data_IF_736238110684
#
_entry.id   IF_736238110684
#
_cell.length_a   1.000
_cell.length_b   1.000
_cell.length_c   1.000
_cell.angle_alpha   90.00
_cell.angle_beta   90.00
_cell.angle_gamma   90.00
#
_symmetry.space_group_name_H-M   'P 1'
#
loop_
_entity.id
_entity.type
_entity.pdbx_description
1 polymer ?
#
# COMPACT_ATOMS: atom_id res chain seq x y z
N UNK A 1 10.36 -26.58 -22.50
CA UNK A 1 10.53 -25.36 -22.06
C UNK A 1 9.35 -24.50 -22.17
N UNK A 2 8.32 -23.50 -20.92
CA UNK A 2 7.43 -23.13 -21.10
C UNK A 2 7.12 -22.06 -21.99
N UNK A 3 6.16 -21.76 -22.62
CA UNK A 3 5.50 -21.22 -23.76
C UNK A 3 4.73 -20.46 -23.27
N UNK A 4 3.94 -20.34 -22.25
CA UNK A 4 2.82 -19.60 -22.17
C UNK A 4 2.50 -19.53 -20.68
N UNK A 5 2.39 -18.65 -19.65
CA UNK A 5 1.96 -18.45 -18.31
C UNK A 5 0.53 -18.03 -18.85
N UNK A 6 0.07 -18.82 -17.13
CA UNK A 6 -1.04 -17.84 -16.80
C UNK A 6 -0.66 -17.37 -15.13
N UNK A 7 -0.98 -16.13 -15.24
CA UNK A 7 -0.72 -15.22 -14.34
C UNK A 7 -2.31 -14.87 -13.47
N UNK A 8 -2.88 -15.43 -12.24
CA UNK A 8 -3.87 -14.80 -11.91
C UNK A 8 -3.61 -14.13 -10.61
N UNK A 9 -4.26 -12.85 -10.78
CA UNK A 9 -4.17 -11.84 -9.72
C UNK A 9 -5.39 -11.52 -9.42
N UNK A 10 -5.21 -10.75 -7.88
CA UNK A 10 -6.40 -10.76 -7.33
C UNK A 10 -6.21 -9.15 -6.74
N UNK A 11 -5.31 -8.15 -7.10
CA UNK A 11 -5.37 -6.87 -7.28
C UNK A 11 -4.62 -6.71 -5.53
N UNK A 12 -4.36 -7.54 -5.08
CA UNK A 12 -3.20 -7.52 -3.36
C UNK A 12 -1.89 -6.79 -3.96
N UNK A 13 -1.39 -6.13 -3.07
CA UNK A 13 0.58 -5.81 -2.87
C UNK A 13 1.19 -7.21 -3.34
N UNK A 14 0.84 -7.64 -3.01
CA UNK A 14 1.46 -9.53 -3.37
C UNK A 14 1.25 -9.52 -5.10
N UNK A 15 0.28 -9.43 -5.56
CA UNK A 15 0.07 -9.80 -7.11
C UNK A 15 1.06 -8.67 -7.92
N UNK A 16 1.16 -7.15 -7.21
CA UNK A 16 1.98 -6.41 -8.20
C UNK A 16 3.83 -7.53 -8.16
N UNK A 17 4.15 -7.67 -6.91
CA UNK A 17 5.42 -8.34 -6.87
C UNK A 17 5.51 -9.50 -7.74
N UNK A 18 4.01 -10.40 -7.84
CA UNK A 18 4.14 -11.75 -8.40
C UNK A 18 4.32 -11.58 -10.89
N UNK A 19 3.50 -10.17 -10.81
CA UNK A 19 3.75 -9.44 -11.70
C UNK A 19 4.81 -9.20 -12.07
N UNK A 20 5.97 -8.40 -11.52
CA UNK A 20 7.47 -8.43 -12.16
C UNK A 20 8.33 -9.90 -12.30
N UNK A 21 7.95 -10.75 -10.88
CA UNK A 21 8.51 -12.45 -11.34
C UNK A 21 8.06 -13.08 -12.17
N UNK A 22 6.97 -13.04 -12.68
CA UNK A 22 6.69 -13.66 -13.69
C UNK A 22 7.03 -13.18 -15.02
N UNK A 23 7.62 -11.73 -15.02
CA UNK A 23 7.73 -11.18 -16.28
C UNK A 23 9.37 -11.32 -16.37
N UNK A 24 9.88 -11.43 -15.68
CA UNK A 24 11.06 -11.83 -15.98
C UNK A 24 11.57 -13.42 -15.84
N UNK A 25 10.74 -14.40 -15.13
CA UNK A 25 10.53 -15.53 -15.81
C UNK A 25 9.84 -16.02 -17.12
N UNK A 26 9.09 -15.04 -17.84
CA UNK A 26 8.36 -15.19 -18.69
C UNK A 26 9.61 -14.88 -20.18
N UNK A 27 10.15 -13.45 -19.84
CA UNK A 27 11.37 -12.82 -20.77
C UNK A 27 12.78 -13.79 -21.01
N UNK A 28 13.21 -14.36 -19.59
CA UNK A 28 13.97 -15.64 -19.82
C UNK A 28 14.00 -16.79 -20.65
N UNK A 29 12.46 -17.47 -20.76
CA UNK A 29 12.30 -18.29 -21.55
C UNK A 29 11.29 -17.64 -22.96
N UNK A 30 11.45 -16.67 -22.93
CA UNK A 30 10.70 -16.34 -24.59
C UNK A 30 9.10 -16.88 -24.65
N UNK A 31 8.53 -16.64 -23.52
CA UNK A 31 7.12 -17.15 -22.75
C UNK A 31 6.21 -16.05 -23.41
N UNK A 32 5.29 -16.66 -23.62
CA UNK A 32 4.13 -15.05 -23.61
C UNK A 32 3.17 -15.47 -22.14
N UNK A 33 2.08 -14.22 -22.16
CA UNK A 33 1.74 -14.17 -20.46
C UNK A 33 0.15 -13.77 -21.30
N UNK A 34 -0.32 -14.46 -20.57
CA UNK A 34 -2.17 -14.51 -19.85
C UNK A 34 -1.88 -14.00 -18.41
N UNK A 35 -2.37 -12.62 -18.66
CA UNK A 35 -3.13 -11.88 -16.83
C UNK A 35 -4.48 -12.47 -17.00
N UNK A 36 -4.26 -13.14 -15.47
CA UNK A 36 -6.23 -13.44 -15.41
C UNK A 36 -6.80 -12.47 -14.53
N UNK A 37 -7.74 -12.29 -13.51
CA UNK A 37 -8.66 -11.64 -12.69
C UNK A 37 -10.12 -11.84 -12.60
N UNK A 38 -10.56 -12.81 -11.68
CA UNK A 38 -11.55 -13.14 -10.99
C UNK A 38 -12.25 -12.13 -10.38
N UNK A 39 -13.51 -11.42 -10.83
CA UNK A 39 -14.91 -10.86 -10.24
C UNK A 39 -15.57 -11.79 -9.33
N UNK A 40 -15.34 -11.21 -8.07
CA UNK A 40 -16.46 -11.95 -6.94
C UNK A 40 -17.67 -12.11 -7.76
N UNK A 41 -19.01 -12.53 -7.80
CA UNK A 41 -20.39 -12.29 -7.81
C UNK A 41 -20.26 -11.70 -6.79
N UNK A 42 -20.42 -10.80 -6.14
CA UNK A 42 -21.25 -9.84 -5.09
C UNK A 42 -22.81 -9.35 -4.65
N UNK A 43 -23.35 -9.89 -6.04
CA UNK A 43 -24.81 -9.99 -6.26
C UNK A 43 -25.13 -11.10 -5.04
N UNK A 44 -24.33 -12.14 -4.45
CA UNK A 44 -24.44 -13.27 -3.77
C UNK A 44 -24.29 -12.94 -2.25
N UNK A 45 -24.08 -12.04 -1.66
CA UNK A 45 -23.63 -11.19 -0.60
C UNK A 45 -24.87 -10.13 0.35
N UNK A 46 -25.13 -10.11 1.23
CA UNK A 46 -26.72 -9.04 1.98
C UNK A 46 -26.31 -8.05 1.48
N UNK A 47 -25.03 -7.32 1.40
CA UNK A 47 -24.25 -5.91 1.38
C UNK A 47 -24.45 -5.89 -0.51
N UNK A 48 -23.70 -6.45 -1.17
CA UNK A 48 -23.51 -6.11 -2.33
C UNK A 48 -25.11 -6.66 -3.38
N UNK A 49 -25.80 -7.38 -2.81
CA UNK A 49 -27.24 -7.74 -3.28
C UNK A 49 -28.31 -6.56 -3.21
N UNK A 50 -28.06 -5.98 -2.22
CA UNK A 50 -28.55 -4.64 -2.12
C UNK A 50 -28.58 -3.39 -2.69
N UNK A 51 -26.71 -3.31 -3.06
CA UNK A 51 -26.20 -2.43 -3.92
C UNK A 51 -26.49 -2.61 -5.35
N UNK A 52 -26.55 -3.84 -5.72
CA UNK A 52 -26.70 -4.68 -7.11
C UNK A 52 -28.63 -4.23 -7.30
N UNK A 53 -29.26 -4.00 -6.33
CA UNK A 53 -31.04 -3.88 -6.37
C UNK A 53 -31.20 -2.53 -7.03
N UNK A 54 -30.69 -1.86 -5.48
CA UNK A 54 -30.62 -0.12 -5.72
C UNK A 54 -30.26 0.56 -7.44
N UNK A 55 -28.70 0.13 -7.50
CA UNK A 55 -28.32 0.43 -8.53
C UNK A 55 -27.51 -0.59 -9.49
N UNK A 56 -28.03 -1.42 -10.29
CA UNK A 56 -27.19 -2.17 -11.13
C UNK A 56 -25.91 -1.80 -11.79
N UNK A 57 -26.22 -0.52 -12.56
CA UNK A 57 -25.38 -0.17 -13.62
C UNK A 57 -23.96 0.04 -12.88
N UNK A 58 -24.39 1.46 -11.59
CA UNK A 58 -22.65 1.95 -10.77
C UNK A 58 -22.44 0.43 -10.14
N UNK A 59 -22.95 -0.39 -10.27
CA UNK A 59 -22.18 -1.57 -9.68
C UNK A 59 -21.48 -2.48 -10.16
N UNK A 60 -22.12 -2.33 -11.53
CA UNK A 60 -21.28 -3.28 -12.69
C UNK A 60 -20.09 -2.19 -13.04
N UNK A 61 -20.15 -1.18 -12.66
CA UNK A 61 -19.42 -0.14 -13.77
C UNK A 61 -18.11 0.04 -12.50
N UNK A 62 -18.11 0.42 -11.20
CA UNK A 62 -17.46 -0.15 -10.50
C UNK A 62 -16.40 -1.14 -10.45
N UNK A 63 -17.28 -2.47 -10.20
CA UNK A 63 -16.45 -3.99 -10.31
C UNK A 63 -15.90 -3.47 -11.67
N UNK A 64 -16.21 -3.51 -12.98
CA UNK A 64 -15.63 -3.55 -14.08
C UNK A 64 -14.42 -2.43 -13.95
N UNK A 65 -14.37 -1.90 -13.38
CA UNK A 65 -13.23 -0.12 -13.23
C UNK A 65 -11.89 -1.02 -12.61
N UNK A 66 -12.25 -1.57 -11.26
CA UNK A 66 -11.57 -2.15 -10.65
C UNK A 66 -10.21 -3.35 -11.39
N UNK A 67 -11.32 -4.31 -11.90
CA UNK A 67 -10.22 -5.74 -12.53
C UNK A 67 -9.80 -4.97 -13.98
N UNK A 68 -10.36 -4.08 -14.42
CA UNK A 68 -9.62 -3.23 -15.65
C UNK A 68 -8.26 -2.62 -15.40
N UNK A 69 -8.32 -2.10 -13.93
CA UNK A 69 -7.36 -1.21 -13.57
C UNK A 69 -5.99 -2.53 -12.88
N UNK A 70 -6.19 -3.58 -12.18
CA UNK A 70 -5.35 -4.76 -11.94
C UNK A 70 -4.62 -5.11 -13.67
N UNK A 71 -5.51 -5.36 -14.41
CA UNK A 71 -4.98 -5.58 -15.34
C UNK A 71 -4.36 -5.25 -16.15
N UNK A 72 -4.43 -3.67 -16.26
CA UNK A 72 -4.11 -2.36 -17.05
C UNK A 72 -2.67 -2.32 -16.60
N UNK A 73 -2.06 -2.35 -15.03
CA UNK A 73 -0.88 -2.19 -14.82
C UNK A 73 0.09 -3.38 -14.92
N UNK A 74 -0.69 -4.71 -15.11
CA UNK A 74 0.37 -6.20 -15.60
C UNK A 74 0.81 -5.70 -16.89
N UNK A 75 -0.36 -5.23 -17.59
CA UNK A 75 -0.15 -5.79 -18.94
C UNK A 75 0.72 -4.25 -19.11
N UNK A 76 0.95 -3.36 -19.16
CA UNK A 76 1.80 -1.80 -18.90
C UNK A 76 3.11 -2.76 -18.17
N UNK A 77 3.27 -3.35 -17.41
CA UNK A 77 4.76 -3.78 -17.09
C UNK A 77 5.31 -5.02 -18.16
N UNK A 78 4.79 -5.94 -18.57
CA UNK A 78 4.69 -6.54 -19.60
C UNK A 78 5.36 -6.16 -20.72
N UNK A 79 4.45 -4.82 -21.57
CA UNK A 79 4.36 -4.20 -22.36
C UNK A 79 5.92 -3.55 -22.32
N UNK A 80 6.33 -2.78 -21.41
CA UNK A 80 7.61 -2.44 -21.13
C UNK A 80 9.01 -3.16 -21.60
N UNK A 81 8.67 -4.25 -21.83
CA UNK A 81 9.56 -5.22 -22.28
C UNK A 81 9.52 -5.66 -23.52
N UNK A 82 8.31 -5.82 -24.37
CA UNK A 82 8.29 -6.21 -25.93
C UNK A 82 7.52 -7.65 -25.65
N UNK A 83 6.92 -8.14 -24.19
CA UNK A 83 6.45 -9.39 -23.56
C UNK A 83 5.34 -9.49 -24.46
N UNK A 84 4.90 -10.25 -25.44
CA UNK A 84 3.80 -11.04 -25.73
C UNK A 84 2.73 -11.24 -24.31
N UNK A 85 1.61 -10.46 -24.41
CA UNK A 85 0.59 -10.09 -22.92
C UNK A 85 -0.37 -10.09 -23.51
N UNK A 86 -1.62 -11.12 -22.62
CA UNK A 86 -3.00 -10.42 -22.76
C UNK A 86 -3.79 -10.26 -21.17
N UNK A 87 -4.81 -9.40 -20.99
CA UNK A 87 -5.58 -9.90 -19.86
C UNK A 87 -6.73 -10.35 -20.22
N UNK A 88 -7.16 -11.26 -18.94
CA UNK A 88 -8.81 -11.87 -19.39
C UNK A 88 -9.39 -11.40 -17.90
N UNK A 89 -10.50 -10.96 -17.95
CA UNK A 89 -11.39 -11.21 -16.68
C UNK A 89 -12.67 -12.07 -17.13
N UNK A 90 -13.06 -12.66 -15.87
CA UNK A 90 -14.01 -13.58 -15.44
C UNK A 90 -14.70 -13.07 -14.42
N UNK A 91 -16.44 -13.46 -14.22
CA UNK A 91 -16.78 -13.35 -13.26
C UNK A 91 -17.32 -15.00 -12.60
N UNK A 92 -17.35 -14.80 -11.70
CA UNK A 92 -17.86 -16.57 -10.45
C UNK A 92 -17.44 -16.53 -9.21
N UNK A 93 -18.09 -17.03 -8.84
CA UNK A 93 -18.33 -17.79 -7.41
C UNK A 93 -17.09 -18.94 -6.87
N UNK A 94 -16.69 -19.11 -8.09
CA UNK A 94 -14.90 -20.30 -7.55
C UNK A 94 -14.30 -19.97 -8.48
N UNK A 95 -13.08 -19.43 -8.20
CA UNK A 95 -12.11 -18.58 -8.63
C UNK A 95 -10.93 -19.60 -9.41
N UNK A 96 -10.77 -20.56 -8.37
CA UNK A 96 -10.23 -21.53 -9.08
C UNK A 96 -10.27 -22.60 -9.72
N UNK A 97 -11.46 -22.71 -9.96
CA UNK A 97 -12.14 -23.24 -11.67
C UNK A 97 -11.93 -22.40 -12.18
N UNK A 98 -11.87 -20.97 -12.28
CA UNK A 98 -11.79 -19.92 -13.18
C UNK A 98 -10.51 -19.78 -13.79
N UNK A 99 -9.56 -20.12 -13.23
CA UNK A 99 -7.94 -20.14 -13.42
C UNK A 99 -8.16 -21.35 -14.05
N UNK A 100 -8.49 -22.44 -14.31
CA UNK A 100 -8.25 -23.62 -14.16
C UNK A 100 -9.09 -23.95 -16.13
N UNK A 101 -9.68 -23.20 -16.06
CA UNK A 101 -10.36 -23.23 -17.37
C UNK A 101 -9.89 -21.91 -18.44
N UNK A 102 -9.56 -20.81 -17.70
CA UNK A 102 -8.76 -20.03 -18.43
C UNK A 102 -7.27 -20.82 -18.72
N UNK A 103 -6.99 -21.01 -17.98
CA UNK A 103 -5.53 -22.04 -18.81
C UNK A 103 -5.47 -22.74 -19.64
N UNK A 104 -6.76 -23.60 -19.59
CA UNK A 104 -7.00 -24.34 -21.04
C UNK A 104 -7.38 -23.70 -22.25
N UNK A 105 -8.85 -22.67 -21.62
CA UNK A 105 -8.87 -22.17 -23.17
C UNK A 105 -8.11 -21.09 -23.98
N UNK A 106 -6.71 -20.72 -22.96
CA UNK A 106 -6.01 -19.86 -23.77
C UNK A 106 -4.40 -20.76 -23.95
N UNK A 107 -4.61 -22.03 -23.66
CA UNK A 107 -3.64 -22.89 -24.27
C UNK A 107 -2.29 -22.41 -23.13
N UNK A 108 -2.33 -22.16 -21.76
CA UNK A 108 -1.43 -21.99 -20.99
C UNK A 108 -0.96 -23.41 -20.67
N UNK A 109 0.61 -23.48 -20.41
CA UNK A 109 1.31 -24.61 -20.18
C UNK A 109 2.16 -24.46 -18.72
N UNK A 110 1.70 -23.14 -17.83
CA UNK A 110 2.37 -23.16 -16.74
C UNK A 110 1.30 -21.77 -15.98
N UNK A 111 0.84 -22.52 -14.81
CA UNK A 111 0.23 -21.29 -13.89
C UNK A 111 1.07 -20.65 -13.10
N UNK A 112 1.66 -19.58 -13.23
CA UNK A 112 2.15 -18.77 -12.16
C UNK A 112 1.23 -18.29 -11.23
N UNK A 113 1.45 -18.81 -9.94
CA UNK A 113 0.17 -17.91 -8.65
C UNK A 113 1.20 -17.60 -7.66
N UNK A 114 0.90 -16.75 -6.84
CA UNK A 114 1.53 -16.26 -5.27
C UNK A 114 1.39 -17.70 -4.73
N UNK A 115 1.72 -17.28 -3.36
CA UNK A 115 1.32 -18.61 -2.75
C UNK A 115 0.59 -18.12 -1.85
N UNK A 116 0.03 -16.64 -1.50
CA UNK A 116 -1.36 -16.03 -1.15
C UNK A 116 -1.78 -15.04 -1.76
N UNK A 117 -3.05 -14.79 -1.20
CA UNK A 117 -4.09 -13.33 -1.70
C UNK A 117 -4.30 -12.89 -0.87
N UNK A 118 -5.47 -11.71 -1.38
CA UNK A 118 -6.01 -10.38 -0.48
C UNK A 118 -6.69 -11.09 1.07
N UNK A 119 -6.96 -12.72 0.65
CA UNK A 119 -7.38 -12.91 2.06
C UNK A 119 -6.34 -14.13 2.97
N UNK A 120 -5.00 -14.12 2.81
CA UNK A 120 -3.93 -15.00 3.27
C UNK A 120 -3.89 -14.20 4.39
N UNK A 121 -4.03 -14.50 5.56
CA UNK A 121 -2.95 -14.63 6.93
C UNK A 121 -1.15 -14.52 6.28
N UNK A 122 -0.93 -13.55 6.90
CA UNK A 122 0.52 -13.21 6.92
C UNK A 122 1.60 -14.70 7.50
N UNK A 123 2.06 -15.62 6.94
CA UNK A 123 3.06 -15.98 8.02
C UNK A 123 2.20 -17.78 7.85
N UNK A 124 2.60 -18.59 7.26
CA UNK A 124 2.29 -20.43 7.50
C UNK A 124 1.71 -20.72 6.20
N UNK A 125 0.14 -20.07 5.81
CA UNK A 125 -0.38 -21.43 5.43
C UNK A 125 -0.91 -20.86 3.97
N UNK A 126 -0.61 -21.60 3.27
CA UNK A 126 -0.77 -21.77 1.49
C UNK A 126 -2.09 -20.91 1.08
N UNK A 127 -2.47 -20.21 0.19
CA UNK A 127 -3.81 -19.65 0.14
C UNK A 127 -4.71 -20.79 -0.66
N UNK A 128 -5.85 -20.31 0.24
CA UNK A 128 -7.11 -21.58 -0.24
C UNK A 128 -7.22 -21.19 -1.97
N UNK A 129 -7.15 -20.39 -2.56
CA UNK A 129 -7.27 -20.82 -4.03
C UNK A 129 -5.93 -21.82 -4.63
N UNK A 130 -4.38 -20.85 -4.29
CA UNK A 130 -3.52 -21.85 -4.66
C UNK A 130 -3.29 -23.05 -4.20
N UNK A 131 -4.02 -23.78 -2.87
CA UNK A 131 -4.43 -25.16 -2.70
C UNK A 131 -5.02 -25.54 -3.77
N UNK A 132 -6.12 -25.22 -3.82
CA UNK A 132 -6.94 -25.43 -4.92
C UNK A 132 -6.86 -25.72 -6.24
N UNK A 133 -5.89 -25.14 -6.80
CA UNK A 133 -5.47 -24.84 -7.83
C UNK A 133 -4.21 -26.51 -7.86
N UNK A 134 -3.10 -26.19 -7.14
CA UNK A 134 -2.43 -27.27 -6.84
C UNK A 134 -2.97 -28.60 -6.44
N UNK A 135 -4.24 -29.07 -6.38
CA UNK A 135 -5.02 -29.66 -6.02
C UNK A 135 -5.18 -30.41 -7.58
N UNK A 136 -6.07 -29.34 -8.09
CA UNK A 136 -6.63 -29.93 -9.34
C UNK A 136 -6.34 -29.71 -10.68
N UNK A 137 -5.15 -28.93 -10.72
CA UNK A 137 -4.42 -28.72 -11.96
C UNK A 137 -4.13 -29.53 -12.49
N UNK A 138 -4.09 -30.00 -14.11
CA UNK A 138 -3.63 -30.65 -14.78
C UNK A 138 -2.25 -30.37 -15.45
N UNK A 139 -1.61 -28.81 -15.27
CA UNK A 139 -0.61 -28.13 -15.73
C UNK A 139 0.02 -28.19 -15.05
N UNK A 140 1.04 -27.94 -14.95
CA UNK A 140 2.60 -27.45 -14.35
C UNK A 140 1.71 -26.02 -13.27
N UNK A 141 2.31 -26.00 -11.96
CA UNK A 141 2.04 -24.95 -11.41
C UNK A 141 3.30 -24.57 -10.78
N UNK A 142 3.50 -23.24 -10.86
CA UNK A 142 4.28 -22.70 -9.86
C UNK A 142 3.92 -21.83 -8.83
N UNK A 143 4.51 -21.77 -7.80
CA UNK A 143 4.06 -21.12 -6.21
C UNK A 143 5.28 -20.23 -6.17
N UNK A 144 5.02 -18.83 -6.61
CA UNK A 144 5.78 -18.29 -6.02
C UNK A 144 6.11 -17.33 -4.90
N UNK A 145 6.72 -17.36 -3.74
CA UNK A 145 6.68 -16.78 -2.44
C UNK A 145 7.02 -15.46 -2.74
N UNK A 146 5.95 -14.76 -2.70
CA UNK A 146 6.57 -13.29 -2.44
C UNK A 146 7.36 -12.52 -1.05
N UNK A 147 6.96 -13.28 -0.23
CA UNK A 147 7.34 -13.35 1.02
C UNK A 147 9.11 -14.01 1.24
N UNK A 148 9.65 -13.06 1.57
CA UNK A 148 11.08 -13.45 1.14
C UNK A 148 11.61 -15.19 2.58
N UNK A 149 11.35 -16.19 1.82
CA UNK A 149 11.79 -17.50 2.85
C UNK A 149 13.11 -17.61 3.60
N UNK A 150 13.92 -16.49 3.83
CA UNK A 150 14.70 -16.36 4.78
C UNK A 150 13.88 -16.36 5.64
N UNK A 151 14.35 -17.12 6.96
CA UNK A 151 13.52 -16.44 8.00
C UNK A 151 14.00 -15.19 8.64
N UNK A 152 12.81 -14.51 8.30
CA UNK A 152 12.62 -13.16 8.06
C UNK A 152 13.29 -12.93 10.14
N UNK A 153 14.47 -11.87 10.07
CA UNK A 153 14.86 -11.70 11.13
C UNK A 153 13.90 -10.90 12.03
N UNK A 154 13.91 -10.43 13.67
CA UNK A 154 12.74 -10.21 14.02
C UNK A 154 13.17 -8.63 13.83
N UNK A 155 14.07 -8.07 13.04
CA UNK A 155 14.65 -6.73 12.15
C UNK A 155 13.85 -6.76 11.09
N UNK A 156 13.84 -7.64 10.42
CA UNK A 156 13.31 -7.61 9.25
C UNK A 156 11.69 -7.23 9.12
N UNK A 157 11.44 -8.04 9.94
CA UNK A 157 9.96 -8.20 10.28
C UNK A 157 9.46 -6.77 10.51
N UNK A 158 10.22 -6.34 12.03
CA UNK A 158 9.91 -4.81 12.34
C UNK A 158 10.34 -3.65 11.04
N UNK A 159 11.51 -3.73 10.74
CA UNK A 159 11.84 -2.59 9.57
C UNK A 159 10.38 -2.64 8.92
N UNK A 160 10.02 -3.82 8.32
CA UNK A 160 8.77 -4.27 7.25
C UNK A 160 7.77 -3.41 7.91
N UNK A 161 7.07 -3.29 9.26
CA UNK A 161 6.39 -2.42 9.63
C UNK A 161 6.33 -1.16 9.93
N UNK A 162 7.68 -0.68 10.39
CA UNK A 162 7.86 0.77 10.38
C UNK A 162 7.72 1.49 8.42
N UNK A 163 8.22 0.92 7.59
CA UNK A 163 8.11 1.47 6.54
C UNK A 163 6.35 0.98 5.56
N UNK A 164 6.08 0.01 6.35
CA UNK A 164 4.70 0.39 5.95
C UNK A 164 3.77 1.53 6.33
N UNK A 165 4.19 1.86 7.67
CA UNK A 165 3.74 3.16 8.09
C UNK A 165 4.10 4.10 7.68
N UNK A 166 5.42 4.85 7.08
CA UNK A 166 6.14 5.32 6.69
C UNK A 166 5.32 5.50 5.15
N UNK A 167 5.31 4.63 4.45
CA UNK A 167 4.49 4.52 3.21
C UNK A 167 2.90 5.44 2.90
N UNK A 168 2.46 4.63 4.23
CA UNK A 168 1.04 5.11 4.65
C UNK A 168 1.15 6.80 5.00
N UNK A 169 1.70 7.28 5.67
CA UNK A 169 2.38 8.62 5.91
C UNK A 169 2.64 9.44 4.89
N UNK A 170 3.54 9.07 3.76
CA UNK A 170 4.12 9.63 2.51
C UNK A 170 3.15 10.00 2.08
N UNK A 171 1.96 8.91 1.87
CA UNK A 171 0.82 9.03 1.06
C UNK A 171 -0.44 9.93 1.31
N UNK A 172 0.01 10.34 2.74
CA UNK A 172 -1.18 11.26 3.12
C UNK A 172 -0.18 12.86 2.89
N UNK A 173 1.02 12.73 3.42
CA UNK A 173 1.86 14.07 3.07
C UNK A 173 1.96 14.66 1.61
N UNK A 174 1.89 13.87 0.76
CA UNK A 174 1.54 14.22 -0.68
C UNK A 174 0.26 14.34 -0.90
N UNK A 175 -1.02 13.88 -0.98
CA UNK A 175 -2.45 14.89 -0.86
C UNK A 175 -1.78 16.10 -0.02
N UNK A 176 -1.06 16.21 0.77
CA UNK A 176 -1.40 17.53 1.77
C UNK A 176 -0.64 18.55 0.82
N UNK A 177 0.66 18.08 0.00
CA UNK A 177 1.60 19.13 -1.35
C UNK A 177 0.46 19.52 -2.07
N UNK A 178 -0.35 18.26 -2.76
CA UNK A 178 -1.50 19.02 -4.15
C UNK A 178 -2.09 19.55 -3.39
N UNK A 179 -2.83 20.05 -2.37
CA UNK A 179 -4.12 20.79 -1.64
C UNK A 179 -3.25 21.99 -0.98
N UNK A 180 -1.97 21.66 -1.03
CA UNK A 180 -0.91 23.21 -0.84
C UNK A 180 -1.06 24.27 -2.59
N UNK A 181 -0.83 23.04 -3.78
CA UNK A 181 -0.70 23.69 -4.58
C UNK A 181 -2.07 24.58 -5.14
N UNK A 182 -3.69 23.58 -4.98
CA UNK A 182 -4.66 24.09 -5.00
C UNK A 182 -5.12 25.11 -4.55
N UNK A 183 -4.48 25.49 -3.11
CA UNK A 183 -4.26 26.56 -2.04
C UNK A 183 -3.78 27.98 -2.74
N UNK A 184 -2.53 27.76 -3.69
CA UNK A 184 -2.16 28.43 -4.55
C UNK A 184 -2.64 29.07 -5.54
N UNK A 185 -3.23 27.89 -6.26
CA UNK A 185 -4.27 28.61 -7.58
C UNK A 185 -5.30 29.26 -8.00
N UNK A 186 -5.14 29.51 -8.80
CA UNK A 186 -6.65 30.32 -9.45
C UNK A 186 -7.51 29.22 -10.20
N UNK A 187 -8.65 28.78 -9.73
CA UNK A 187 -9.35 28.53 -10.49
C UNK A 187 -10.19 27.06 -9.61
N UNK A 188 -9.47 26.60 -8.80
CA UNK A 188 -10.10 25.03 -8.04
C UNK A 188 -10.56 25.72 -6.25
N UNK A 189 -11.99 25.39 -6.42
CA UNK A 189 -12.31 25.55 -5.19
C UNK A 189 -11.19 24.44 -3.71
N UNK A 190 -10.18 24.95 -3.27
CA UNK A 190 -9.75 23.99 -2.11
C UNK A 190 -10.88 23.01 -1.17
N UNK A 191 -10.83 21.70 -1.16
CA UNK A 191 -11.43 21.31 -0.55
C UNK A 191 -10.83 20.83 1.14
N UNK A 192 -11.30 21.81 1.71
CA UNK A 192 -11.23 22.01 3.52
C UNK A 192 -11.43 20.50 4.04
N UNK A 193 -13.07 20.18 3.77
CA UNK A 193 -13.48 18.52 4.79
C UNK A 193 -11.71 17.09 4.26
N UNK A 194 -11.89 17.36 3.14
CA UNK A 194 -10.66 16.39 2.95
C UNK A 194 -9.46 16.92 3.15
N UNK A 195 -9.08 18.43 3.05
CA UNK A 195 -8.10 18.35 4.14
C UNK A 195 -7.54 18.18 5.40
N UNK A 196 -9.13 18.71 6.05
CA UNK A 196 -9.14 18.14 7.72
C UNK A 196 -8.98 16.68 7.94
N UNK A 197 -9.40 16.09 6.75
CA UNK A 197 -9.49 14.67 7.37
C UNK A 197 -7.71 14.06 7.05
N UNK A 198 -6.73 14.95 6.31
CA UNK A 198 -5.78 14.67 5.97
C UNK A 198 -4.57 15.00 7.58
N UNK A 199 -5.32 16.31 7.74
CA UNK A 199 -4.72 16.53 9.30
C UNK A 199 -5.06 16.00 10.28
N UNK A 200 -6.06 15.39 10.48
CA UNK A 200 -6.94 14.64 11.26
C UNK A 200 -6.05 12.97 11.44
N UNK A 201 -5.88 12.72 10.31
CA UNK A 201 -5.25 11.23 10.27
C UNK A 201 -3.55 11.35 10.96
N UNK A 202 -2.81 12.45 10.64
CA UNK A 202 -1.66 13.20 10.80
C UNK A 202 -1.57 13.53 12.66
N UNK A 203 -2.20 13.89 12.47
CA UNK A 203 -2.75 13.67 14.37
C UNK A 203 -3.14 12.66 15.32
N UNK A 204 -3.82 11.88 15.11
CA UNK A 204 -4.24 10.74 15.36
C UNK A 204 -3.08 9.56 15.30
N UNK A 205 -2.27 9.49 14.03
CA UNK A 205 -1.99 8.08 13.97
C UNK A 205 -0.22 8.36 14.01
N UNK A 206 0.86 9.41 13.06
CA UNK A 206 1.75 9.72 13.02
C UNK A 206 2.43 10.73 15.12
N UNK A 207 1.43 11.02 15.05
CA UNK A 207 1.59 12.10 15.99
C UNK A 207 2.01 11.18 17.56
N UNK A 208 0.34 10.45 17.78
CA UNK A 208 -0.17 9.66 18.78
C UNK A 208 0.18 8.29 18.68
N UNK A 209 0.84 8.01 17.69
CA UNK A 209 0.86 6.62 17.77
C UNK A 209 2.51 5.74 16.69
N UNK A 210 2.62 6.91 16.07
CA UNK A 210 3.96 6.14 15.59
C UNK A 210 5.21 6.41 15.88
N UNK A 211 5.24 7.83 16.22
CA UNK A 211 6.49 8.33 16.57
C UNK A 211 6.54 8.33 18.41
N UNK A 212 6.03 8.08 19.22
CA UNK A 212 6.18 7.54 20.84
C UNK A 212 6.96 6.30 20.59
N UNK A 213 5.92 5.17 19.38
CA UNK A 213 7.01 3.89 19.41
C UNK A 213 8.57 4.13 19.00
N UNK A 214 8.45 4.78 18.24
CA UNK A 214 10.18 5.11 17.95
C UNK A 214 10.46 6.01 18.87
N UNK A 215 10.94 6.66 19.53
CA UNK A 215 11.13 7.01 20.47
C UNK A 215 11.37 6.27 21.67
N UNK A 216 9.96 5.60 22.00
CA UNK A 216 10.28 4.41 23.27
C UNK A 216 10.75 3.45 22.90
N UNK A 217 11.21 3.10 21.80
CA UNK A 217 11.32 1.22 21.27
C UNK A 217 12.70 1.50 20.42
N UNK A 218 12.64 2.23 19.51
CA UNK A 218 13.72 1.93 18.48
C UNK A 218 15.28 3.36 18.71
N UNK A 219 14.69 4.25 19.53
CA UNK A 219 15.55 5.38 19.08
C UNK A 219 16.24 4.87 20.53
N UNK A 220 15.53 4.96 22.15
CA UNK A 220 15.29 4.70 23.41
C UNK A 220 17.18 3.13 22.83
N UNK A 221 16.54 2.46 22.87
CA UNK A 221 17.43 1.41 22.05
C UNK A 221 19.00 1.53 21.36
N UNK A 222 18.47 2.13 20.27
CA UNK A 222 19.96 2.32 19.78
C UNK A 222 20.84 3.43 20.04
N UNK A 223 20.18 4.25 20.85
CA UNK A 223 21.19 5.33 21.87
C UNK A 223 21.94 4.66 23.11
N UNK A 224 21.31 3.71 23.56
CA UNK A 224 21.82 2.56 24.73
C UNK A 224 22.67 1.76 24.14
N UNK A 225 23.25 1.45 22.95
CA UNK A 225 23.94 0.39 22.03
C UNK A 225 24.64 1.24 21.64
N UNK A 226 24.85 2.23 20.89
CA UNK A 226 25.58 2.80 19.99
C UNK A 226 25.91 4.41 19.88
N UNK A 227 26.62 5.24 20.33
CA UNK A 227 26.63 6.90 19.83
C UNK A 227 27.11 6.88 18.36
N UNK A 228 26.87 6.43 17.58
CA UNK A 228 27.24 6.85 16.66
C UNK A 228 26.12 7.44 15.67
N UNK A 229 24.70 7.94 16.11
CA UNK A 229 23.89 8.28 15.85
C UNK A 229 22.83 9.43 16.76
N UNK A 230 23.64 9.36 17.78
CA UNK A 230 22.80 9.88 19.31
C UNK A 230 22.67 11.46 19.09
N UNK A 231 23.42 12.39 18.34
CA UNK A 231 23.31 13.94 17.76
C UNK A 231 21.80 13.68 16.86
N UNK A 232 21.69 12.77 15.85
CA UNK A 232 21.08 12.45 14.81
C UNK A 232 19.49 12.08 15.28
N UNK A 233 19.48 11.51 16.58
CA UNK A 233 18.52 10.95 17.42
C UNK A 233 17.76 11.83 17.90
N UNK A 234 18.58 12.96 18.99
CA UNK A 234 17.79 13.93 19.47
C UNK A 234 17.50 15.16 18.28
N UNK A 235 17.86 15.35 17.15
CA UNK A 235 17.86 15.86 16.08
C UNK A 235 15.98 15.56 15.92
N UNK A 236 15.89 14.53 15.66
CA UNK A 236 14.91 13.32 15.22
C UNK A 236 13.20 13.81 16.02
N UNK A 237 13.71 13.53 17.60
CA UNK A 237 13.65 13.62 18.61
C UNK A 237 12.28 15.29 18.70
N UNK A 238 13.48 16.07 18.05
CA UNK A 238 13.10 17.25 18.73
C UNK A 238 12.01 17.81 17.61
N UNK A 239 11.92 17.53 15.99
CA UNK A 239 11.54 17.22 14.83
C UNK A 239 9.76 16.62 15.09
N UNK A 240 10.09 15.84 16.05
CA UNK A 240 8.22 15.22 16.69
C UNK A 240 8.03 16.52 17.35
N UNK A 241 8.34 16.86 18.15
CA UNK A 241 8.28 18.26 19.13
C UNK A 241 7.42 19.50 18.30
N UNK A 242 8.46 19.76 17.49
CA UNK A 242 8.03 20.69 16.71
C UNK A 242 6.71 20.11 15.54
N UNK A 243 6.57 18.91 14.92
CA UNK A 243 5.91 18.10 14.22
C UNK A 243 4.48 18.59 15.19
N UNK A 244 3.93 18.42 16.00
CA UNK A 244 2.87 18.52 16.86
C UNK A 244 2.49 19.89 16.92
N UNK A 245 3.80 21.04 17.04
CA UNK A 245 3.41 22.31 17.10
C UNK A 245 2.81 22.65 15.52
N UNK A 246 3.45 22.25 14.76
CA UNK A 246 3.21 22.64 13.20
C UNK A 246 1.73 22.60 13.03
N UNK A 247 1.25 21.20 13.24
CA UNK A 247 -0.08 20.64 13.09
C UNK A 247 -1.58 21.31 13.76
N UNK A 248 -0.88 22.06 15.02
CA UNK A 248 -2.06 22.77 15.87
C UNK A 248 -1.98 24.50 14.58
N UNK A 249 -0.58 24.71 14.87
CA UNK A 249 -0.64 25.94 13.23
C UNK A 249 -1.57 25.47 12.62
N UNK A 250 -1.62 24.51 11.87
CA UNK A 250 -2.04 23.98 10.84
C UNK A 250 -3.51 24.27 10.97
N UNK A 251 -4.04 23.43 12.04
CA UNK A 251 -5.86 23.12 12.21
C UNK A 251 -6.07 24.84 12.48
N UNK A 252 -5.28 25.64 12.76
CA UNK A 252 -5.83 27.25 13.60
C UNK A 252 -5.96 28.38 12.03
N UNK A 253 -5.10 27.62 11.23
CA UNK A 253 -4.95 28.37 9.60
C UNK A 253 -6.44 28.07 8.78
N UNK A 254 -7.05 26.27 8.97
CA UNK A 254 -7.70 25.43 8.41
C UNK A 254 -8.89 26.54 8.86
N UNK A 255 -9.31 26.41 10.25
CA UNK A 255 -10.69 27.10 10.41
C UNK A 255 -10.64 27.83 9.94
N UNK A 256 -9.32 29.03 9.64
CA UNK A 256 -9.95 30.71 9.19
C UNK A 256 -9.31 30.76 7.25
N UNK A 257 -9.43 29.95 6.46
CA UNK A 257 -9.32 29.78 5.21
C UNK A 257 -10.66 30.07 4.86
N UNK A 258 -11.01 29.33 5.33
CA UNK A 258 -12.46 29.24 4.51
C UNK A 258 -13.12 30.38 4.53
N UNK A 259 -12.68 31.41 5.42
CA UNK A 259 -13.47 32.98 5.16
C UNK A 259 -12.51 33.82 4.19
N UNK A 260 -11.48 33.25 3.77
CA UNK A 260 -10.31 34.49 3.63
C UNK A 260 -9.46 33.73 2.42
N UNK A 261 -8.89 34.24 1.41
CA UNK A 261 -7.78 33.92 0.22
C UNK A 261 -6.82 34.60 0.79
N UNK A 262 -6.37 35.24 1.74
CA UNK A 262 -4.72 35.29 2.58
C UNK A 262 -5.07 34.40 3.54
N UNK A 263 -6.01 33.83 4.20
CA UNK A 263 -5.68 32.78 5.21
C UNK A 263 -5.58 31.65 4.11
N UNK A 264 -6.00 31.48 2.96
CA UNK A 264 -5.61 29.99 2.44
C UNK A 264 -3.75 30.62 1.53
N UNK A 265 -3.42 31.28 1.63
CA UNK A 265 -2.01 31.51 1.48
C UNK A 265 -0.80 31.03 2.67
N UNK A 266 -1.49 31.61 3.78
CA UNK A 266 -0.75 31.23 4.81
C UNK A 266 -0.85 30.12 5.61
N UNK A 267 -2.25 29.09 5.34
CA UNK A 267 -2.40 27.93 5.41
C UNK A 267 -1.67 26.84 4.25
N UNK A 268 -1.38 27.20 2.74
CA UNK A 268 -0.61 26.56 2.24
C UNK A 268 0.75 26.80 2.75
N UNK A 269 1.29 27.87 2.94
CA UNK A 269 2.91 28.27 3.15
C UNK A 269 2.95 27.13 4.46
N UNK A 270 2.02 27.05 5.54
CA UNK A 270 2.21 26.24 7.04
C UNK A 270 2.22 24.73 6.12
N UNK A 271 1.59 24.43 5.00
CA UNK A 271 1.40 22.93 4.58
C UNK A 271 2.73 22.86 3.95
N UNK A 272 3.39 23.34 3.35
CA UNK A 272 4.59 23.10 2.22
C UNK A 272 5.55 23.01 3.41
N UNK A 273 5.56 23.92 4.53
CA UNK A 273 6.93 23.80 5.71
C UNK A 273 6.94 22.41 6.18
N UNK A 274 5.39 22.11 6.41
CA UNK A 274 5.29 20.85 7.32
C UNK A 274 5.49 19.64 6.34
N UNK A 275 5.23 19.69 5.28
CA UNK A 275 5.09 18.59 4.61
C UNK A 275 6.89 18.58 3.93
N UNK A 276 7.55 19.35 3.41
CA UNK A 276 8.79 19.50 3.71
C UNK A 276 9.52 18.86 5.17
N UNK A 277 9.49 19.45 6.28
CA UNK A 277 9.88 18.50 7.09
C UNK A 277 9.73 17.25 7.14
N UNK A 278 8.09 16.78 7.04
CA UNK A 278 8.18 15.31 7.48
C UNK A 278 8.80 14.21 6.12
N UNK A 279 9.10 15.10 5.27
CA UNK A 279 9.65 14.43 3.76
C UNK A 279 11.28 14.04 3.69
N UNK A 280 11.70 14.87 4.91
CA UNK A 280 13.16 14.80 5.06
C UNK A 280 13.40 13.57 6.56
N UNK A 281 12.17 14.17 7.35
CA UNK A 281 12.47 13.19 8.39
C UNK A 281 12.22 12.11 8.09
N UNK A 282 11.14 11.41 7.42
CA UNK A 282 11.10 10.05 7.05
C UNK A 282 12.03 9.48 6.34
N UNK A 283 12.57 10.34 5.61
CA UNK A 283 14.17 9.99 5.05
C UNK A 283 15.00 9.63 5.33
N UNK A 284 14.95 10.39 6.55
CA UNK A 284 16.63 10.29 8.00
C UNK A 284 16.64 9.33 8.59
N UNK A 285 15.02 8.84 8.73
CA UNK A 285 15.03 7.25 9.70
C UNK A 285 14.89 6.16 8.74
N UNK A 286 14.84 6.33 7.39
CA UNK A 286 14.82 5.33 6.99
C UNK A 286 16.58 5.21 6.13
N UNK A 287 17.17 6.05 6.25
CA UNK A 287 18.17 5.99 5.49
C UNK A 287 19.33 5.83 5.91
N UNK A 288 19.28 6.45 7.59
CA UNK A 288 19.96 6.87 8.82
C UNK A 288 19.70 5.78 9.77
N UNK A 289 18.62 5.99 10.72
CA UNK A 289 18.45 5.33 11.75
C UNK A 289 18.00 3.49 11.52
N UNK A 290 17.26 3.35 10.34
CA UNK A 290 16.92 1.88 10.37
C UNK A 290 18.39 1.25 10.09
N UNK A 291 19.23 1.59 9.02
CA UNK A 291 20.47 1.09 8.74
C UNK A 291 21.63 0.77 10.13
N UNK A 292 21.44 1.72 11.26
CA UNK A 292 22.30 2.06 12.12
C UNK A 292 21.45 1.25 13.02
N UNK A 293 20.42 0.80 13.56
CA UNK A 293 19.49 0.21 14.14
C UNK A 293 19.71 -1.55 13.77
N UNK A 294 20.01 -1.76 12.66
CA UNK A 294 20.24 -2.87 12.42
C UNK A 294 22.01 -3.30 12.48
N UNK A 295 22.65 -2.64 12.34
CA UNK A 295 24.14 -2.95 12.70
C UNK A 295 24.36 -2.94 14.13
N UNK A 296 23.23 -2.44 14.84
CA UNK A 296 23.68 -1.90 16.40
C UNK A 296 23.18 -2.59 17.48
N UNK A 297 21.35 -2.99 16.93
CA UNK A 297 20.35 -3.70 17.72
C UNK A 297 20.42 -5.47 17.98
N UNK A 298 20.70 -6.04 18.76
CA UNK A 298 19.93 -7.36 18.55
C UNK A 298 18.88 -7.64 18.48
N UNK A 299 18.82 -9.04 18.28
CA UNK A 299 17.48 -9.98 18.11
C UNK A 299 16.63 -9.88 18.66
N UNK A 300 16.97 -9.90 20.14
CA UNK A 300 15.82 -9.31 21.41
C UNK A 300 15.21 -8.01 21.18
N UNK A 301 16.18 -7.29 20.81
CA UNK A 301 15.81 -5.55 21.17
C UNK A 301 14.70 -5.43 19.57
N UNK A 302 14.93 -6.21 18.34
CA UNK A 302 14.02 -6.23 17.17
C UNK A 302 12.93 -6.95 17.42
N UNK A 303 12.89 -8.28 18.54
CA UNK A 303 11.11 -8.61 18.85
C UNK A 303 10.75 -8.08 19.64
N UNK A 304 10.98 -6.75 20.69
CA UNK A 304 10.31 -6.06 21.29
C UNK A 304 9.60 -4.81 20.41
N UNK A 305 10.79 -4.56 19.43
CA UNK A 305 10.23 -3.21 18.54
C UNK A 305 9.54 -4.21 17.57
N UNK A 306 9.19 -4.97 17.01
CA UNK A 306 8.12 -5.57 16.15
C UNK A 306 6.89 -5.65 16.83
N UNK A 307 6.79 -6.43 18.33
CA UNK A 307 5.47 -6.57 19.18
C UNK A 307 4.97 -5.42 19.57
N UNK A 308 5.66 -4.12 19.85
CA UNK A 308 5.24 -2.95 20.06
C UNK A 308 4.61 -2.17 18.54
N UNK A 309 5.14 -2.87 17.45
CA UNK A 309 4.79 -1.40 16.30
C UNK A 309 3.65 -2.65 15.49
N UNK A 310 3.57 -3.87 16.13
CA UNK A 310 2.25 -4.87 15.71
C UNK A 310 1.18 -4.43 15.81
N UNK A 311 0.91 -4.02 17.40
CA UNK A 311 0.01 -2.99 18.66
C UNK A 311 -1.05 -2.01 17.39
N UNK A 312 -0.48 -1.81 16.14
CA UNK A 312 -1.02 -0.49 15.14
C UNK A 312 -1.64 -1.26 13.89
N UNK A 313 -1.67 -2.60 14.03
CA UNK A 313 -1.89 -3.20 12.65
C UNK A 313 -3.48 -2.98 12.42
N UNK A 314 -4.12 -2.65 13.08
CA UNK A 314 -5.62 -1.83 12.90
C UNK A 314 -5.68 -0.71 12.25
N UNK A 315 -4.92 0.11 11.65
CA UNK A 315 -4.73 1.19 11.69
C UNK A 315 -3.81 1.70 10.40
N UNK A 316 -3.09 0.93 9.74
CA UNK A 316 -2.67 0.57 8.51
C UNK A 316 -3.29 0.51 7.60
N UNK A 317 -3.18 1.15 6.05
CA UNK A 317 -3.90 1.46 4.95
C UNK A 317 -4.84 -0.05 4.11
N UNK A 318 -5.79 -0.16 4.26
CA UNK A 318 -7.06 -0.99 4.16
C UNK A 318 -7.07 -2.02 5.63
N UNK A 319 -6.97 -1.90 6.88
CA UNK A 319 -6.94 -2.42 8.08
C UNK A 319 -8.81 -2.15 8.44
N UNK A 320 -9.43 -2.84 8.82
CA UNK A 320 -10.64 -2.73 9.17
C UNK A 320 -11.35 -1.83 10.04
N UNK A 321 -11.12 -1.23 10.91
CA UNK A 321 -11.48 -0.72 12.11
C UNK A 321 -11.63 0.31 12.16
N UNK A 322 -11.04 1.59 11.29
CA UNK A 322 -11.39 2.81 10.88
C UNK A 322 -11.87 3.28 9.71
N UNK A 323 -13.08 3.21 9.58
CA UNK A 323 -13.67 3.33 8.12
C UNK A 323 -13.27 4.93 7.80
N UNK A 324 -13.47 5.77 8.52
CA UNK A 324 -12.72 7.33 7.79
C UNK A 324 -11.32 7.20 7.32
N UNK A 325 -10.22 6.58 7.90
CA UNK A 325 -9.23 6.11 7.39
C UNK A 325 -9.11 5.48 5.65
N UNK A 326 -9.61 4.83 6.31
CA UNK A 326 -10.20 4.22 4.89
C UNK A 326 -10.61 4.54 3.42
N UNK A 327 -11.46 5.64 3.59
CA UNK A 327 -11.98 6.49 2.75
C UNK A 327 -11.41 7.46 2.23
N UNK A 328 -10.48 7.48 3.30
CA UNK A 328 -9.41 9.10 2.94
C UNK A 328 -8.16 8.39 2.01
N UNK A 329 -7.67 6.60 2.34
CA UNK A 329 -6.96 6.37 1.70
C UNK A 329 -7.09 5.87 0.10
N UNK A 330 -8.66 5.60 0.27
CA UNK A 330 -9.56 5.43 -1.23
C UNK A 330 -9.02 6.50 -2.35
N UNK A 331 -9.36 7.97 -1.66
CA UNK A 331 -9.66 9.12 -2.25
C UNK A 331 -8.12 9.67 -2.73
N UNK A 332 -7.53 8.67 -1.64
CA UNK A 332 -5.66 9.79 -1.88
C UNK A 332 -5.51 9.07 -2.97
N UNK A 333 -5.72 7.48 -3.50
CA UNK A 333 -5.28 6.28 -4.19
C UNK A 333 -5.79 6.78 -5.71
N UNK A 334 -7.15 7.46 -5.63
CA UNK A 334 -7.73 7.45 -6.81
C UNK A 334 -7.29 8.66 -7.47
N UNK A 335 -6.72 10.08 -6.84
CA UNK A 335 -6.19 11.28 -6.77
C UNK A 335 -4.84 10.48 -7.82
N UNK A 336 -3.91 10.17 -7.23
CA UNK A 336 -2.74 9.34 -7.44
C UNK A 336 -2.85 8.72 -9.06
N UNK A 337 -4.11 8.07 -9.41
CA UNK A 337 -4.35 7.22 -10.49
C UNK A 337 -4.58 8.41 -12.01
N UNK A 338 -5.45 9.44 -11.18
CA UNK A 338 -5.43 10.82 -12.23
C UNK A 338 -4.32 11.33 -13.23
N UNK A 339 -3.30 11.31 -11.72
CA UNK A 339 -2.51 12.13 -11.93
C UNK A 339 -1.59 11.42 -13.07
N UNK A 340 -0.76 10.24 -12.87
CA UNK A 340 -0.53 9.10 -13.75
C UNK A 340 -0.56 8.88 -14.72
N UNK A 341 -2.16 9.39 -15.42
CA UNK A 341 -3.08 9.59 -16.68
C UNK A 341 -2.68 10.97 -17.61
N UNK A 342 -2.62 12.22 -16.89
CA UNK A 342 -2.38 13.14 -17.50
C UNK A 342 -0.80 13.74 -17.85
#
# INVERSE_FOLDING_TARGET
MYRHLLVPLDGSELATNLVTQAVEFARTLGARITFFTAREDVGSSGDGALLRSLSPDAFAEAAAGEASAILAKALAAAGAFDLPCEGVVRTGSRPYELILDVAAERGCDLIFMASHGRRGLRGLMMGSQTQKVLTHSTLPVLVATIENNVVSSAADAAIGIIKNEHRAIAAVIRGLRRQTDQLRGQGAVPDFEFLASMIHYIKAFPEVQHHPKEEQYLFSRLAARSGEVAALIASLEQEHREGARSIDEIELLLAQARASTPHQFALADALERFTDAQWRHLSAEEKLILPAARRHLTEGDWRDIEAAFRQNEALRVGSERDEAFKLLFVRLMNIAAEDARA
#
